data_IF_093359383425
#
_entry.id   IF_093359383425
#
_cell.length_a   1.000
_cell.length_b   1.000
_cell.length_c   1.000
_cell.angle_alpha   90.00
_cell.angle_beta   90.00
_cell.angle_gamma   90.00
#
_symmetry.space_group_name_H-M   'P 1'
#
loop_
_entity.id
_entity.type
_entity.pdbx_description
1 polymer ?
#
# COMPACT_ATOMS: atom_id res chain seq x y z
N UNK A 1 4.04 -15.78 0.47
CA UNK A 1 3.68 -16.41 -0.65
C UNK A 1 2.64 -15.94 -1.39
N UNK A 2 3.11 -16.22 -2.45
CA UNK A 2 1.79 -15.65 -3.55
C UNK A 2 0.45 -16.65 -3.07
N UNK A 3 -0.95 -15.96 -3.65
CA UNK A 3 -2.11 -16.12 -3.27
C UNK A 3 -3.16 -16.06 -4.51
N UNK A 4 -4.05 -16.68 -4.50
CA UNK A 4 -4.85 -16.66 -5.65
C UNK A 4 -5.55 -15.08 -6.04
N UNK A 5 -5.63 -14.29 -4.73
CA UNK A 5 -5.90 -12.81 -4.77
C UNK A 5 -4.89 -11.87 -5.12
N UNK A 6 -3.84 -12.18 -5.34
CA UNK A 6 -2.59 -11.44 -6.30
C UNK A 6 -3.24 -11.57 -7.60
N UNK A 7 -3.25 -13.25 -8.45
CA UNK A 7 -3.47 -13.57 -9.37
C UNK A 7 -4.90 -12.93 -10.08
N UNK A 8 -5.62 -12.92 -8.69
CA UNK A 8 -7.29 -12.46 -9.51
C UNK A 8 -7.51 -10.67 -9.51
N UNK A 9 -6.81 -10.08 -8.99
CA UNK A 9 -6.24 -8.52 -8.65
C UNK A 9 -5.97 -8.16 -10.57
N UNK A 10 -4.46 -8.50 -10.93
CA UNK A 10 -4.42 -8.68 -11.56
C UNK A 10 -4.64 -9.24 -13.24
N UNK A 11 -5.56 -10.32 -13.15
CA UNK A 11 -6.13 -10.61 -14.20
C UNK A 11 -7.37 -9.93 -14.54
N UNK A 12 -8.03 -9.23 -13.63
CA UNK A 12 -9.24 -8.29 -14.19
C UNK A 12 -8.45 -6.88 -14.45
N UNK A 13 -7.30 -6.53 -14.03
CA UNK A 13 -6.91 -5.19 -14.49
C UNK A 13 -6.57 -5.34 -16.36
N UNK A 14 -6.05 -6.69 -15.83
CA UNK A 14 -5.35 -7.20 -17.37
C UNK A 14 -6.32 -7.39 -18.47
N UNK A 15 -7.55 -8.14 -18.41
CA UNK A 15 -8.78 -8.10 -19.10
C UNK A 15 -9.39 -6.60 -19.35
N UNK A 16 -9.59 -5.76 -18.26
CA UNK A 16 -9.23 -4.52 -19.06
C UNK A 16 -8.56 -3.40 -19.69
N UNK A 17 -7.49 -3.61 -19.68
CA UNK A 17 -6.21 -2.72 -20.25
C UNK A 17 -6.11 -3.69 -21.72
N UNK A 18 -7.05 -5.15 -21.57
CA UNK A 18 -6.35 -5.64 -23.60
C UNK A 18 -8.29 -5.03 -23.90
N UNK A 19 -8.77 -4.62 -23.33
CA UNK A 19 -10.31 -4.47 -23.70
C UNK A 19 -10.26 -3.28 -24.33
N UNK A 20 -9.23 -2.53 -23.65
CA UNK A 20 -9.42 -0.98 -23.86
C UNK A 20 -8.15 -0.86 -24.96
N UNK A 21 -7.04 -1.50 -24.86
CA UNK A 21 -6.38 -1.55 -26.11
C UNK A 21 -6.97 -1.83 -27.26
N UNK A 22 -7.76 -3.09 -27.53
CA UNK A 22 -9.00 -3.18 -28.72
C UNK A 22 -10.26 -2.62 -29.11
N UNK A 23 -10.07 -1.75 -28.02
CA UNK A 23 -10.89 -0.35 -28.22
C UNK A 23 -10.64 0.91 -28.95
N UNK A 24 -9.42 1.04 -29.02
CA UNK A 24 -7.94 2.04 -29.85
C UNK A 24 -7.86 2.97 -28.61
N UNK A 25 -7.54 2.55 -27.26
CA UNK A 25 -7.68 3.48 -26.41
C UNK A 25 -5.86 3.12 -26.21
N UNK A 26 -5.29 4.17 -26.15
CA UNK A 26 -3.92 4.10 -25.62
C UNK A 26 -3.63 3.73 -24.05
N UNK A 27 -2.88 2.73 -24.27
CA UNK A 27 -3.00 2.09 -22.57
C UNK A 27 -1.89 1.40 -22.08
N UNK A 28 -1.57 2.09 -20.91
CA UNK A 28 0.00 1.67 -19.77
C UNK A 28 -0.45 0.88 -18.58
N UNK A 29 -0.77 -0.24 -18.92
CA UNK A 29 -0.96 -1.50 -17.40
C UNK A 29 0.55 -1.76 -17.24
N UNK A 30 0.34 -0.99 -15.65
CA UNK A 30 1.57 -1.38 -14.44
C UNK A 30 0.61 -2.29 -13.42
N UNK A 31 2.13 -3.44 -13.27
CA UNK A 31 1.68 -3.91 -11.88
C UNK A 31 3.41 -3.83 -11.00
N UNK A 32 3.18 -4.19 -10.01
CA UNK A 32 4.45 -3.52 -9.01
C UNK A 32 4.23 -4.38 -7.95
N UNK A 33 5.36 -4.59 -7.10
CA UNK A 33 5.44 -4.71 -5.88
C UNK A 33 5.61 -3.58 -4.54
N UNK A 34 4.92 -3.56 -3.32
CA UNK A 34 5.26 -3.08 -2.08
C UNK A 34 6.11 -3.54 -1.32
N UNK A 35 7.16 -3.39 -0.84
CA UNK A 35 8.72 -4.13 -0.65
C UNK A 35 8.84 -3.53 0.94
N UNK A 36 8.14 -2.62 1.05
CA UNK A 36 8.61 -1.90 3.16
C UNK A 36 7.91 -2.86 4.18
N UNK A 37 8.53 -2.71 5.17
CA UNK A 37 7.42 -2.82 6.38
C UNK A 37 8.37 -3.72 7.73
N UNK A 38 7.99 -3.88 8.78
CA UNK A 38 8.65 -4.73 9.72
C UNK A 38 8.25 -6.05 8.84
N UNK A 39 7.22 -6.49 8.86
CA UNK A 39 6.47 -7.67 8.21
C UNK A 39 7.67 -8.42 7.14
N UNK A 40 8.10 -7.62 6.18
CA UNK A 40 9.70 -7.92 5.20
C UNK A 40 10.47 -8.25 5.83
N UNK A 41 11.32 -7.43 6.72
CA UNK A 41 12.07 -7.26 7.75
C UNK A 41 12.38 -8.11 8.31
N UNK A 42 11.39 -8.67 9.46
CA UNK A 42 11.55 -10.04 10.63
C UNK A 42 11.80 -11.44 9.28
N UNK A 43 10.54 -11.62 8.40
CA UNK A 43 10.98 -12.37 7.30
C UNK A 43 12.41 -12.63 6.72
N UNK A 44 12.49 -11.45 6.63
CA UNK A 44 14.49 -11.56 5.61
C UNK A 44 15.43 -12.28 6.94
N UNK A 45 15.10 -11.80 8.51
CA UNK A 45 15.92 -11.85 9.19
C UNK A 45 15.75 -13.38 9.95
N UNK A 46 14.59 -14.03 10.00
CA UNK A 46 14.37 -15.45 9.81
C UNK A 46 14.81 -16.37 8.90
N UNK A 47 15.35 -15.58 7.62
CA UNK A 47 16.04 -16.43 6.83
C UNK A 47 17.43 -15.96 6.61
N UNK A 48 18.19 -15.10 7.40
CA UNK A 48 19.34 -14.61 7.30
C UNK A 48 19.83 -13.84 6.03
N UNK A 49 19.04 -13.33 5.16
CA UNK A 49 19.09 -12.42 4.66
C UNK A 49 18.66 -11.21 4.55
N UNK A 50 19.44 -10.25 3.53
CA UNK A 50 18.48 -8.95 3.44
C UNK A 50 17.40 -8.60 3.11
N UNK A 51 16.19 -7.60 3.41
CA UNK A 51 15.08 -7.29 2.99
C UNK A 51 14.95 -7.61 1.52
N UNK A 52 15.87 -6.42 1.21
CA UNK A 52 16.17 -6.05 -0.62
C UNK A 52 16.04 -7.89 -1.16
N UNK A 53 17.34 -8.86 -0.74
CA UNK A 53 17.02 -9.88 -1.70
C UNK A 53 16.00 -10.98 -1.24
N UNK A 54 15.47 -10.42 -0.35
CA UNK A 54 13.77 -11.23 0.44
C UNK A 54 12.97 -11.24 -0.44
N UNK A 55 12.72 -9.55 -0.92
CA UNK A 55 11.54 -9.22 -1.58
C UNK A 55 12.04 -9.48 -3.41
N UNK A 56 13.15 -9.63 -3.70
CA UNK A 56 13.66 -9.60 -5.06
C UNK A 56 13.25 -11.27 -5.53
N UNK A 57 13.59 -12.08 -4.50
CA UNK A 57 13.20 -13.59 -4.06
C UNK A 57 11.20 -13.43 -4.89
N UNK A 58 10.76 -13.07 -4.20
CA UNK A 58 9.53 -12.73 -4.40
C UNK A 58 8.54 -12.36 -5.62
N UNK A 59 9.45 -11.29 -6.21
CA UNK A 59 9.09 -10.58 -7.33
C UNK A 59 9.81 -11.63 -8.47
N UNK A 60 10.34 -12.18 -8.14
CA UNK A 60 11.08 -13.18 -9.41
C UNK A 60 9.90 -13.99 -9.92
N UNK A 61 9.23 -14.45 -8.44
CA UNK A 61 8.09 -15.23 -8.24
C UNK A 61 6.49 -14.55 -8.78
N UNK A 62 6.51 -13.39 -9.01
CA UNK A 62 5.64 -12.76 -9.73
C UNK A 62 5.65 -12.32 -10.85
N UNK A 63 7.04 -12.17 -11.15
CA UNK A 63 7.40 -12.05 -12.80
C UNK A 63 7.16 -13.41 -13.73
N UNK A 64 7.60 -14.52 -13.50
CA UNK A 64 7.61 -16.18 -13.57
C UNK A 64 5.72 -16.24 -13.75
N UNK A 65 4.94 -16.03 -13.02
CA UNK A 65 3.50 -15.99 -12.86
C UNK A 65 2.87 -15.09 -13.74
N UNK A 66 3.42 -14.06 -13.99
CA UNK A 66 2.69 -12.67 -15.07
C UNK A 66 3.29 -13.37 -16.44
N UNK A 67 4.32 -13.99 -16.79
CA UNK A 67 4.42 -14.68 -17.89
C UNK A 67 3.87 -16.23 -18.16
N UNK A 68 3.75 -16.67 -17.18
CA UNK A 68 2.66 -17.69 -17.46
C UNK A 68 1.49 -17.85 -17.38
N UNK A 69 0.85 -16.55 -16.90
CA UNK A 69 -0.54 -16.17 -16.93
C UNK A 69 -0.81 -15.48 -18.22
N UNK A 70 0.22 -15.40 -19.73
CA UNK A 70 0.35 -13.87 -20.03
C UNK A 70 -0.44 -12.55 -19.74
N UNK A 71 -0.10 -11.99 -18.18
CA UNK A 71 -0.27 -10.53 -18.20
C UNK A 71 0.39 -10.12 -19.18
N UNK A 72 -0.54 -9.01 -19.61
CA UNK A 72 0.13 -8.15 -20.90
C UNK A 72 0.70 -6.40 -19.86
N UNK A 73 0.93 -6.73 -18.67
CA UNK A 73 1.89 -5.12 -18.17
C UNK A 73 2.92 -4.58 -19.17
N UNK A 74 2.69 -3.59 -19.10
CA UNK A 74 4.17 -3.01 -20.13
C UNK A 74 5.13 -2.59 -18.92
N UNK A 75 4.78 -2.57 -17.86
CA UNK A 75 5.64 -1.95 -16.38
C UNK A 75 5.97 -2.78 -15.26
N UNK A 76 7.17 -3.13 -14.53
CA UNK A 76 6.71 -3.37 -13.05
C UNK A 76 7.28 -3.04 -12.57
N UNK A 77 6.64 -1.82 -11.77
CA UNK A 77 7.71 -0.87 -10.76
C UNK A 77 7.53 -1.70 -9.02
N UNK A 78 8.56 -1.35 -8.78
CA UNK A 78 9.49 -1.57 -7.05
C UNK A 78 8.94 -0.72 -6.14
N UNK A 79 9.01 -0.77 -4.81
CA UNK A 79 8.65 0.46 -3.82
C UNK A 79 10.26 0.60 -3.56
N UNK A 80 11.30 -0.07 -4.00
CA UNK A 80 12.58 -0.36 -3.56
C UNK A 80 13.14 0.35 -4.77
N UNK A 81 12.85 0.37 -6.09
CA UNK A 81 13.44 0.91 -7.01
C UNK A 81 13.63 2.58 -7.16
N UNK A 82 14.80 2.85 -7.65
CA UNK A 82 15.13 4.35 -7.52
C UNK A 82 14.35 5.54 -8.12
N UNK A 83 14.00 4.93 -9.28
CA UNK A 83 12.67 5.68 -10.41
C UNK A 83 11.76 5.95 -9.30
N UNK A 84 11.09 5.12 -8.26
CA UNK A 84 10.09 5.24 -7.26
C UNK A 84 10.71 6.39 -6.40
N UNK A 85 11.59 5.88 -5.68
CA UNK A 85 12.22 6.66 -4.29
C UNK A 85 12.41 8.02 -4.32
N UNK A 86 12.57 8.52 -5.91
CA UNK A 86 13.09 9.85 -6.33
C UNK A 86 12.11 9.99 -6.22
N UNK A 87 10.59 9.79 -6.39
CA UNK A 87 9.71 10.44 -6.76
C UNK A 87 8.85 10.97 -5.54
N UNK A 88 8.96 9.85 -4.82
CA UNK A 88 8.45 9.93 -3.71
C UNK A 88 9.29 10.76 -2.82
N UNK A 89 10.53 10.75 -2.75
CA UNK A 89 11.32 11.79 -1.95
C UNK A 89 10.77 13.11 -2.14
N UNK A 90 10.29 13.22 -3.23
CA UNK A 90 10.25 14.94 -3.82
C UNK A 90 8.76 15.38 -3.76
N UNK A 91 7.85 14.39 -3.79
CA UNK A 91 6.56 14.63 -3.58
C UNK A 91 6.22 15.04 -1.79
N UNK A 92 7.07 13.96 -1.02
CA UNK A 92 7.35 14.41 0.53
C UNK A 92 7.83 15.30 0.92
N UNK A 93 8.77 15.92 0.27
CA UNK A 93 9.46 17.24 0.67
C UNK A 93 9.11 18.25 0.50
N UNK A 94 8.50 18.57 -0.96
CA UNK A 94 7.36 19.27 -1.27
C UNK A 94 6.26 19.67 -0.44
N UNK A 95 5.41 18.50 0.24
CA UNK A 95 4.75 18.40 1.25
C UNK A 95 5.19 19.01 2.54
N UNK A 96 6.62 18.46 3.13
CA UNK A 96 7.26 18.89 4.13
C UNK A 96 7.28 20.42 4.20
N UNK A 97 8.07 21.05 3.18
CA UNK A 97 8.34 22.48 2.67
C UNK A 97 7.04 23.22 2.67
N UNK A 98 5.90 22.68 2.38
CA UNK A 98 4.78 23.09 2.23
C UNK A 98 3.80 23.48 4.01
N UNK A 99 4.78 22.63 4.84
CA UNK A 99 4.31 22.69 6.07
C UNK A 99 2.95 21.70 6.24
N UNK A 100 2.61 20.82 5.45
CA UNK A 100 2.11 19.52 5.36
C UNK A 100 2.15 18.60 6.56
N UNK A 101 3.44 18.54 6.03
CA UNK A 101 4.16 17.43 7.01
C UNK A 101 4.65 17.60 8.55
N UNK A 102 4.57 17.44 9.54
CA UNK A 102 5.82 17.28 10.10
C UNK A 102 5.87 15.91 11.24
N UNK A 103 6.73 16.12 12.18
CA UNK A 103 7.91 15.08 13.01
C UNK A 103 6.90 15.29 14.60
N UNK A 104 6.76 13.95 14.94
CA UNK A 104 6.37 13.54 15.93
C UNK A 104 6.50 12.37 17.18
N UNK A 105 6.57 11.86 17.81
CA UNK A 105 6.32 10.64 18.96
C UNK A 105 4.85 10.20 18.90
N UNK A 106 4.95 9.28 18.21
CA UNK A 106 3.87 8.43 18.32
C UNK A 106 3.97 7.06 19.18
N UNK A 107 2.59 6.91 19.82
CA UNK A 107 3.03 5.81 20.67
C UNK A 107 1.86 4.65 20.46
N UNK A 108 1.42 3.61 20.42
CA UNK A 108 0.21 2.81 20.45
C UNK A 108 0.91 1.34 19.92
N UNK A 109 -0.20 0.73 19.96
CA UNK A 109 -0.56 -0.79 19.94
C UNK A 109 -0.37 -1.22 18.84
N UNK A 110 0.51 -2.02 18.02
CA UNK A 110 1.60 -2.49 17.19
C UNK A 110 1.04 -4.18 16.99
N UNK A 111 0.25 -3.97 15.79
CA UNK A 111 -0.18 -5.28 14.94
C UNK A 111 0.82 -5.56 14.17
N UNK A 112 1.72 -6.22 13.86
CA UNK A 112 2.71 -6.96 13.10
C UNK A 112 2.07 -7.59 11.99
N UNK A 113 1.36 -8.59 11.85
CA UNK A 113 0.61 -8.84 11.21
C UNK A 113 -0.25 -8.58 10.18
N UNK A 114 -1.09 -7.67 10.17
CA UNK A 114 -2.29 -6.40 10.14
C UNK A 114 -1.33 -5.05 9.44
N UNK A 115 0.01 -4.51 10.31
CA UNK A 115 0.56 -3.52 9.87
C UNK A 115 -0.33 -2.42 10.58
N UNK A 116 -0.91 -2.40 11.35
CA UNK A 116 -2.03 -1.58 11.91
C UNK A 116 -2.11 -1.26 13.49
N UNK A 117 -1.99 0.28 13.53
CA UNK A 117 -2.38 0.83 14.75
C UNK A 117 -3.66 0.54 15.60
N UNK A 118 -3.61 -0.05 16.88
CA UNK A 118 -4.71 -0.02 17.74
C UNK A 118 -4.37 1.21 18.95
N UNK A 119 -5.64 1.97 19.37
CA UNK A 119 -5.75 2.23 20.59
C UNK A 119 -6.30 1.03 21.76
N UNK A 120 -6.03 1.33 23.06
CA UNK A 120 -5.98 0.53 24.19
C UNK A 120 -7.24 -0.08 24.17
N UNK A 121 -7.98 1.08 24.13
CA UNK A 121 -10.26 0.44 24.59
C UNK A 121 -10.36 -0.28 22.78
N UNK A 122 -9.81 -0.18 21.86
CA UNK A 122 -10.35 -0.99 20.90
C UNK A 122 -9.68 -2.47 20.79
N UNK A 123 -8.49 -2.93 21.72
CA UNK A 123 -7.55 -4.44 21.88
C UNK A 123 -8.92 -5.43 22.28
N UNK A 124 -8.82 -6.35 21.77
CA UNK A 124 -9.40 -7.76 22.32
C UNK A 124 -8.71 -7.75 23.87
N UNK A 125 -9.27 -9.30 24.31
CA UNK A 125 -8.88 -9.21 25.27
C UNK A 125 -7.16 -9.86 25.86
N UNK A 126 -6.68 -9.60 26.72
CA UNK A 126 -4.82 -9.49 26.56
C UNK A 126 -4.24 -9.05 25.11
N UNK A 127 -4.52 -8.11 25.32
CA UNK A 127 -3.64 -6.94 24.31
C UNK A 127 -3.95 -7.96 23.05
N UNK A 128 -4.62 -8.23 22.38
CA UNK A 128 -4.58 -9.11 20.87
C UNK A 128 -5.56 -7.94 19.70
N UNK A 129 -5.12 -8.17 18.64
CA UNK A 129 -5.81 -7.69 17.76
C UNK A 129 -7.34 -7.89 17.62
N UNK A 130 -7.84 -7.15 17.31
CA UNK A 130 -9.65 -7.03 17.36
C UNK A 130 -9.57 -7.97 15.68
N UNK A 131 -8.96 -7.80 14.55
CA UNK A 131 -8.80 -8.01 13.46
C UNK A 131 -8.44 -9.53 13.18
N UNK A 132 -7.28 -10.08 13.68
CA UNK A 132 -6.34 -11.39 13.47
C UNK A 132 -6.84 -12.21 14.83
N UNK A 133 -7.12 -11.30 16.06
CA UNK A 133 -6.50 -11.93 17.20
C UNK A 133 -5.16 -12.71 17.89
N UNK A 134 -4.34 -12.35 17.25
CA UNK A 134 -2.82 -12.12 17.74
C UNK A 134 -2.49 -10.91 18.66
N UNK A 135 -1.25 -11.50 19.29
CA UNK A 135 -0.86 -10.32 20.21
C UNK A 135 -0.55 -9.40 19.44
N UNK A 136 -0.63 -8.00 20.07
CA UNK A 136 -0.24 -6.67 19.73
C UNK A 136 1.36 -6.28 20.29
N UNK A 137 2.18 -5.24 19.85
CA UNK A 137 3.29 -4.73 20.83
C UNK A 137 3.33 -3.37 20.61
N UNK A 138 3.17 -2.97 22.17
CA UNK A 138 3.83 -1.53 22.19
C UNK A 138 5.02 -0.61 21.86
N UNK A 139 4.66 0.03 20.88
CA UNK A 139 5.56 0.40 20.24
C UNK A 139 5.60 2.00 19.77
N UNK A 140 7.07 2.63 20.88
CA UNK A 140 6.91 3.90 20.36
C UNK A 140 8.01 4.67 19.12
N UNK A 141 7.63 4.88 18.56
CA UNK A 141 8.31 5.47 17.60
C UNK A 141 8.51 6.89 17.02
N UNK A 142 9.42 7.99 16.64
CA UNK A 142 9.36 9.16 15.82
C UNK A 142 8.90 9.03 14.31
N UNK A 143 7.81 9.30 13.79
CA UNK A 143 6.98 9.30 12.68
C UNK A 143 6.52 10.68 12.45
N UNK A 144 6.53 10.78 10.78
CA UNK A 144 5.94 11.62 9.92
C UNK A 144 4.53 11.73 9.99
N UNK A 145 3.98 12.82 9.97
CA UNK A 145 2.07 13.13 10.17
C UNK A 145 1.87 14.05 8.99
N UNK A 146 0.79 13.87 8.60
CA UNK A 146 0.29 14.73 7.71
C UNK A 146 -1.30 15.37 8.22
N UNK A 147 -1.12 16.30 7.76
CA UNK A 147 -1.99 17.43 8.45
C UNK A 147 -3.35 17.05 7.59
N UNK A 148 -4.05 16.12 7.82
CA UNK A 148 -4.90 15.53 6.79
C UNK A 148 -6.43 16.49 7.04
N UNK A 149 -6.62 17.37 8.53
CA UNK A 149 -7.59 18.29 8.41
C UNK A 149 -7.38 19.10 8.23
N UNK A 150 -6.33 19.77 7.43
CA UNK A 150 -6.39 20.70 6.77
C UNK A 150 -7.38 20.79 5.60
N UNK A 151 -7.55 19.67 5.07
CA UNK A 151 -7.54 19.09 3.93
C UNK A 151 -9.57 18.78 3.50
N UNK A 152 -9.99 18.70 4.84
CA UNK A 152 -11.46 17.90 5.08
C UNK A 152 -12.47 18.82 4.36
N UNK A 153 -12.43 20.41 4.81
CA UNK A 153 -13.34 21.01 4.16
C UNK A 153 -13.41 21.18 2.67
N UNK A 154 -12.50 21.75 2.02
CA UNK A 154 -11.72 21.65 0.47
C UNK A 154 -12.64 20.01 0.10
N UNK A 155 -12.53 18.83 0.59
CA UNK A 155 -12.46 17.64 0.07
C UNK A 155 -13.91 16.99 0.30
N UNK A 156 -14.72 17.78 1.33
CA UNK A 156 -15.92 17.17 1.46
C UNK A 156 -16.29 18.26 0.34
N UNK A 157 -16.20 19.64 0.36
CA UNK A 157 -16.95 20.13 -1.08
C UNK A 157 -16.18 19.50 -2.36
N UNK A 158 -15.32 19.06 -2.29
CA UNK A 158 -15.07 18.77 -3.52
C UNK A 158 -16.07 17.38 -4.33
N UNK A 159 -16.28 16.22 -3.15
CA UNK A 159 -17.13 15.05 -2.97
C UNK A 159 -18.65 15.37 -3.48
N UNK A 160 -19.21 16.55 -3.16
CA UNK A 160 -20.60 17.17 -2.94
C UNK A 160 -20.35 17.59 -4.28
N UNK A 161 -19.51 18.69 -5.03
CA UNK A 161 -19.59 19.13 -6.11
C UNK A 161 -19.27 17.76 -7.40
N UNK A 162 -18.42 17.01 -7.36
CA UNK A 162 -18.66 15.89 -7.75
C UNK A 162 -18.85 14.55 -7.75
N UNK A 163 -20.24 14.06 -7.86
CA UNK A 163 -21.45 12.96 -7.10
C UNK A 163 -20.80 11.89 -7.75
N UNK A 164 -20.46 11.96 -8.90
CA UNK A 164 -19.70 10.71 -9.65
C UNK A 164 -18.17 9.92 -9.29
N UNK A 165 -17.43 10.90 -8.23
CA UNK A 165 -16.40 10.76 -8.48
C UNK A 165 -15.54 9.39 -7.38
N UNK A 166 -16.55 8.98 -6.66
CA UNK A 166 -16.66 7.88 -5.55
C UNK A 166 -18.12 6.64 -6.43
N UNK A 167 -17.23 5.59 -6.60
CA UNK A 167 -17.58 4.49 -6.97
C UNK A 167 -17.44 3.37 -6.77
N UNK A 168 -18.68 2.07 -6.46
CA UNK A 168 -19.82 2.83 -6.39
C UNK A 168 -20.25 3.76 -5.17
N UNK A 169 -21.63 4.25 -5.86
CA UNK A 169 -22.41 4.94 -4.81
C UNK A 169 -22.36 4.37 -3.39
N UNK A 170 -22.61 3.29 -3.81
CA UNK A 170 -22.51 2.50 -1.65
C UNK A 170 -21.39 2.91 -0.90
N UNK A 171 -20.13 3.18 -1.57
CA UNK A 171 -19.24 3.34 -0.51
C UNK A 171 -18.84 5.06 -0.51
N UNK A 172 -19.39 5.96 -0.63
CA UNK A 172 -19.52 7.19 -0.86
C UNK A 172 -19.68 7.82 1.02
N UNK A 173 -20.35 7.06 1.60
CA UNK A 173 -20.07 7.39 3.08
C UNK A 173 -19.30 6.55 3.99
N UNK A 174 -18.52 6.08 3.28
CA UNK A 174 -17.29 5.17 4.07
C UNK A 174 -16.04 6.45 3.81
#
# INVERSE_FOLDING_TARGET
KLHIGHTYCTSVADTIARFKRLAGYDVRFLTGSDEHGQKIQRAAEAQGITPLEYTTNIVNGFKALWEKMHISNDDFIRTTDERHETVVQALFTKAYEKGDIYKAEYEGWYCTPDETFWTEQKLGPNHTCPDCGRPVERVKEESYFFKLGKYTDQWLQFIEENPDFIQPESRRNE
#
